data_IF_879518285355
#
_entry.id   IF_879518285355
#
_cell.length_a   1.000
_cell.length_b   1.000
_cell.length_c   1.000
_cell.angle_alpha   90.00
_cell.angle_beta   90.00
_cell.angle_gamma   90.00
#
_symmetry.space_group_name_H-M   'P 1'
#
loop_
_entity.id
_entity.type
_entity.pdbx_description
1 polymer ?
#
# COMPACT_ATOMS: atom_id res chain seq x y z
N UNK A 1 -5.37 -30.09 -2.99
CA UNK A 1 -5.86 -28.64 -3.13
C UNK A 1 -5.12 -27.48 -3.08
N UNK A 2 -4.43 -26.79 -3.68
CA UNK A 2 -3.87 -25.27 -3.45
C UNK A 2 -4.68 -24.17 -3.64
N UNK A 3 -5.21 -24.34 -2.21
CA UNK A 3 -6.31 -23.05 -2.21
C UNK A 3 -6.05 -21.94 -2.75
N UNK A 4 -4.80 -21.48 -2.44
CA UNK A 4 -4.10 -20.05 -3.04
C UNK A 4 -3.89 -19.88 -4.53
N UNK A 5 -3.90 -20.91 -4.96
CA UNK A 5 -3.51 -20.87 -6.72
C UNK A 5 -4.84 -20.66 -7.13
N UNK A 6 -6.24 -21.40 -6.84
CA UNK A 6 -7.00 -21.45 -7.18
C UNK A 6 -7.80 -19.82 -7.10
N UNK A 7 -7.36 -19.27 -5.86
CA UNK A 7 -7.89 -18.06 -5.54
C UNK A 7 -7.54 -16.62 -6.40
N UNK A 8 -6.13 -16.92 -6.72
CA UNK A 8 -5.15 -15.76 -8.04
C UNK A 8 -5.95 -15.75 -9.05
N UNK A 9 -6.66 -17.15 -9.25
CA UNK A 9 -6.87 -17.14 -11.04
C UNK A 9 -8.57 -16.74 -10.64
N UNK A 10 -9.12 -16.04 -9.52
CA UNK A 10 -10.46 -15.54 -9.50
C UNK A 10 -10.63 -14.30 -10.00
N UNK A 11 -11.85 -13.32 -10.21
CA UNK A 11 -11.42 -11.67 -10.54
C UNK A 11 -11.89 -11.21 -8.88
N UNK A 12 -11.30 -9.83 -9.17
CA UNK A 12 -10.56 -9.15 -7.81
C UNK A 12 -11.65 -9.61 -6.61
N UNK A 13 -13.03 -8.95 -7.01
CA UNK A 13 -14.09 -8.86 -6.41
C UNK A 13 -14.05 -10.35 -5.64
N UNK A 14 -14.14 -11.30 -6.00
CA UNK A 14 -14.11 -12.58 -5.42
C UNK A 14 -12.63 -13.39 -4.62
N UNK A 15 -11.38 -12.32 -4.82
CA UNK A 15 -10.03 -12.13 -4.11
C UNK A 15 -10.45 -11.46 -2.85
N UNK A 16 -11.03 -10.11 -3.10
CA UNK A 16 -11.11 -9.52 -1.84
C UNK A 16 -12.37 -10.43 -0.87
N UNK A 17 -13.06 -10.69 -1.12
CA UNK A 17 -14.72 -11.50 -0.49
C UNK A 17 -14.29 -12.98 0.17
N UNK A 18 -13.15 -13.64 -0.46
CA UNK A 18 -12.65 -14.47 0.15
C UNK A 18 -11.27 -14.09 0.97
N UNK A 19 -10.74 -12.67 0.61
CA UNK A 19 -10.03 -12.51 1.85
C UNK A 19 -10.76 -12.27 3.26
N UNK A 20 -11.74 -11.36 2.79
CA UNK A 20 -12.59 -11.02 3.95
C UNK A 20 -13.34 -12.34 5.07
N UNK A 21 -13.89 -13.08 4.40
CA UNK A 21 -14.31 -14.32 4.53
C UNK A 21 -12.97 -14.71 5.43
N UNK A 22 -11.98 -14.92 5.42
CA UNK A 22 -10.90 -15.73 6.28
C UNK A 22 -10.49 -14.69 7.49
N UNK A 23 -10.08 -13.45 7.08
CA UNK A 23 -10.86 -12.79 8.39
C UNK A 23 -11.77 -13.03 9.53
N UNK A 24 -12.82 -12.43 8.94
CA UNK A 24 -13.73 -12.71 9.98
C UNK A 24 -13.79 -13.85 10.64
N UNK A 25 -13.96 -15.19 9.93
CA UNK A 25 -13.50 -16.80 10.65
C UNK A 25 -11.74 -17.13 11.82
N UNK A 26 -10.91 -15.84 11.00
CA UNK A 26 -9.83 -15.61 12.00
C UNK A 26 -10.44 -15.14 13.53
N UNK A 27 -10.84 -14.07 13.31
CA UNK A 27 -11.47 -13.20 14.23
C UNK A 27 -12.71 -13.88 15.13
N UNK A 28 -13.13 -14.94 14.80
CA UNK A 28 -14.44 -15.81 15.02
C UNK A 28 -13.44 -16.59 15.93
N UNK A 29 -12.39 -17.62 15.40
CA UNK A 29 -12.19 -19.19 15.38
C UNK A 29 -10.43 -18.59 15.33
N UNK A 30 -9.61 -18.31 16.37
CA UNK A 30 -7.86 -18.13 15.81
C UNK A 30 -7.40 -19.87 16.31
N UNK A 31 -7.83 -20.63 15.40
CA UNK A 31 -7.05 -21.56 15.71
C UNK A 31 -6.06 -21.80 14.38
N UNK A 32 -5.07 -22.56 14.10
CA UNK A 32 -3.85 -22.51 13.75
C UNK A 32 -4.29 -22.97 11.56
N UNK A 33 -5.31 -23.48 11.75
CA UNK A 33 -5.91 -23.94 10.08
C UNK A 33 -6.32 -22.21 9.74
N UNK A 34 -6.92 -21.35 10.21
CA UNK A 34 -7.62 -20.38 10.41
C UNK A 34 -6.52 -19.22 9.72
N UNK A 35 -4.88 -19.35 10.91
CA UNK A 35 -4.32 -18.64 10.79
C UNK A 35 -3.31 -18.94 9.24
N UNK A 36 -3.19 -19.57 9.17
CA UNK A 36 -2.47 -20.36 7.94
C UNK A 36 -3.49 -19.97 6.65
N UNK A 37 -4.57 -19.87 6.45
CA UNK A 37 -5.14 -20.05 5.33
C UNK A 37 -5.34 -18.31 5.33
N UNK A 38 -5.45 -17.26 6.45
CA UNK A 38 -5.74 -16.39 6.30
C UNK A 38 -4.12 -15.86 6.02
N UNK A 39 -3.46 -16.37 6.53
CA UNK A 39 -1.52 -15.99 6.63
C UNK A 39 -1.02 -16.38 4.42
N UNK A 40 -1.58 -17.16 3.64
CA UNK A 40 -1.48 -17.81 2.49
C UNK A 40 -2.04 -16.88 1.68
N UNK A 41 -3.99 -16.36 1.68
CA UNK A 41 -4.29 -15.44 1.29
C UNK A 41 -3.47 -14.03 1.13
N UNK A 42 -3.46 -13.54 2.39
CA UNK A 42 -2.63 -12.67 2.61
C UNK A 42 -1.02 -12.45 1.58
N UNK A 43 -0.66 -13.28 1.28
CA UNK A 43 0.62 -13.31 0.41
C UNK A 43 0.28 -13.30 -1.22
N UNK A 44 -0.93 -13.57 -1.44
CA UNK A 44 -1.43 -13.69 -2.97
C UNK A 44 -2.48 -12.62 -3.01
N UNK A 45 -3.25 -12.40 -2.55
CA UNK A 45 -4.40 -11.55 -2.25
C UNK A 45 -3.83 -9.64 -2.11
N UNK A 46 -3.86 -8.54 -3.28
CA UNK A 46 -3.23 -7.75 -2.99
C UNK A 46 -4.40 -6.91 -1.72
N UNK A 47 -3.59 -6.09 -0.62
CA UNK A 47 -4.31 -5.43 0.18
C UNK A 47 -5.45 -6.56 1.14
N UNK A 48 -4.97 -7.72 1.46
CA UNK A 48 -5.88 -8.72 1.85
C UNK A 48 -5.72 -8.05 3.34
N UNK A 49 -4.36 -7.94 4.22
CA UNK A 49 -4.29 -7.56 5.33
C UNK A 49 -3.73 -6.16 4.84
N UNK A 50 -3.83 -4.93 6.00
CA UNK A 50 -3.49 -3.66 6.25
C UNK A 50 -1.59 -4.18 6.78
N UNK A 51 -0.95 -3.14 6.66
CA UNK A 51 0.44 -3.91 7.36
C UNK A 51 0.28 -4.20 8.91
N UNK A 52 -0.06 -3.23 10.06
CA UNK A 52 -0.66 -3.81 11.08
C UNK A 52 -1.32 -4.84 11.13
N UNK A 53 -2.47 -5.68 10.70
CA UNK A 53 -3.32 -6.95 10.39
C UNK A 53 -2.21 -7.86 9.93
N UNK A 54 -0.85 -7.92 9.08
CA UNK A 54 0.28 -8.56 8.94
C UNK A 54 0.88 -8.99 9.76
N UNK A 55 1.61 -7.65 10.17
CA UNK A 55 2.41 -7.94 11.74
C UNK A 55 1.26 -8.36 13.02
N UNK A 56 0.79 -8.66 13.42
CA UNK A 56 -0.70 -9.17 14.38
C UNK A 56 -0.28 -10.24 13.93
N UNK A 57 -0.55 -10.72 12.52
CA UNK A 57 -0.73 -11.96 11.97
C UNK A 57 0.40 -13.46 12.35
N UNK A 58 1.85 -12.64 12.00
CA UNK A 58 3.29 -12.76 12.50
C UNK A 58 3.19 -13.00 13.84
N UNK A 59 3.10 -12.49 14.53
CA UNK A 59 3.43 -12.66 15.88
C UNK A 59 2.45 -14.16 16.41
N UNK A 60 1.47 -13.80 16.08
CA UNK A 60 0.71 -15.08 16.65
C UNK A 60 0.85 -16.34 15.49
N UNK A 61 1.69 -16.28 14.77
CA UNK A 61 2.43 -17.67 13.99
C UNK A 61 3.84 -17.94 14.37
N UNK A 62 4.39 -16.85 15.02
CA UNK A 62 5.83 -17.10 15.50
C UNK A 62 5.88 -17.02 17.06
N UNK A 63 4.94 -17.17 17.92
CA UNK A 63 4.87 -17.62 19.31
C UNK A 63 5.70 -18.46 19.07
N UNK A 64 5.35 -19.89 19.10
CA UNK A 64 5.98 -20.88 18.79
C UNK A 64 7.22 -20.80 17.58
N UNK A 65 8.66 -21.45 18.60
CA UNK A 65 10.08 -21.15 17.80
C UNK A 65 10.08 -22.64 16.67
N UNK A 66 9.24 -23.93 17.01
CA UNK A 66 9.28 -24.56 16.16
C UNK A 66 7.63 -24.98 15.56
N UNK A 67 7.27 -23.47 14.85
CA UNK A 67 6.18 -23.20 14.49
C UNK A 67 6.29 -23.61 12.75
N UNK A 68 5.50 -24.93 12.37
CA UNK A 68 5.84 -25.17 10.97
C UNK A 68 5.36 -24.39 9.62
N UNK A 69 5.15 -22.99 10.04
CA UNK A 69 4.67 -21.85 9.27
C UNK A 69 5.68 -20.74 9.03
N UNK A 70 7.16 -21.56 9.71
CA UNK A 70 7.67 -20.25 9.64
C UNK A 70 8.07 -19.74 8.42
N UNK A 71 8.16 -20.70 7.75
CA UNK A 71 8.42 -20.13 6.04
C UNK A 71 7.61 -18.94 5.53
N UNK A 72 6.33 -19.49 5.44
CA UNK A 72 4.98 -18.66 5.50
C UNK A 72 5.40 -17.49 6.34
N UNK A 73 5.61 -17.40 7.27
CA UNK A 73 5.74 -15.97 8.05
C UNK A 73 6.95 -15.33 7.18
N UNK A 74 7.79 -15.92 7.20
CA UNK A 74 9.38 -14.87 6.50
C UNK A 74 8.31 -14.34 4.94
N UNK A 75 7.82 -15.14 4.26
CA UNK A 75 7.27 -14.24 3.45
C UNK A 75 6.05 -13.57 3.46
N UNK A 76 5.56 -13.11 4.33
CA UNK A 76 4.16 -12.55 4.92
C UNK A 76 4.83 -11.43 5.94
N UNK A 77 6.34 -11.61 6.47
CA UNK A 77 7.20 -10.27 6.60
C UNK A 77 7.73 -9.43 5.27
N UNK A 78 7.93 -10.00 4.85
CA UNK A 78 9.04 -9.35 3.69
C UNK A 78 7.96 -8.84 2.90
N UNK A 79 6.54 -9.68 2.32
CA UNK A 79 5.64 -8.38 1.68
C UNK A 79 5.42 -7.31 2.54
N UNK A 80 5.20 -7.43 3.78
CA UNK A 80 4.29 -6.53 4.41
C UNK A 80 5.54 -5.05 4.69
N UNK A 81 7.15 -5.85 5.06
CA UNK A 81 8.17 -4.59 4.69
C UNK A 81 7.79 -3.53 3.47
N UNK A 82 7.77 -4.84 1.97
CA UNK A 82 8.23 -4.53 1.08
C UNK A 82 7.00 -3.19 0.77
N UNK A 83 5.79 -3.22 0.83
CA UNK A 83 4.38 -2.39 1.01
C UNK A 83 4.84 -0.98 1.97
N UNK A 84 4.91 -1.66 2.83
CA UNK A 84 5.11 -0.16 3.76
C UNK A 84 6.46 0.29 2.99
N UNK A 85 7.58 0.26 2.48
CA UNK A 85 8.35 0.85 1.81
C UNK A 85 7.91 1.67 0.65
N UNK A 86 6.74 1.14 -0.34
CA UNK A 86 6.13 1.31 -1.50
C UNK A 86 5.47 2.25 -1.11
N UNK A 87 4.77 2.48 -0.09
CA UNK A 87 3.98 3.32 0.32
C UNK A 87 4.16 4.55 0.85
N UNK A 88 5.59 4.88 1.48
CA UNK A 88 6.43 5.73 2.10
C UNK A 88 7.00 6.45 0.58
N UNK A 89 7.39 5.59 -0.37
CA UNK A 89 7.95 6.25 -1.90
C UNK A 89 6.94 6.99 -2.54
N UNK A 90 5.59 6.37 -2.12
CA UNK A 90 4.49 6.94 -2.86
C UNK A 90 3.99 8.18 -2.20
N UNK A 91 4.06 8.14 -1.01
CA UNK A 91 4.37 9.60 -0.06
C UNK A 91 4.76 10.47 -0.61
N UNK A 92 6.56 9.90 -0.70
CA UNK A 92 7.29 10.92 -0.95
C UNK A 92 6.89 11.90 -2.25
N UNK A 93 6.42 10.65 -3.23
CA UNK A 93 6.34 11.46 -5.00
C UNK A 93 5.13 12.30 -4.96
N UNK A 94 4.14 11.84 -4.11
CA UNK A 94 3.04 12.90 -4.05
C UNK A 94 3.14 14.29 -3.20
N UNK A 95 4.24 13.88 -2.52
CA UNK A 95 4.61 15.48 -1.51
C UNK A 95 5.82 16.00 -2.89
N UNK A 96 6.17 15.40 -3.15
CA UNK A 96 7.18 16.20 -4.59
C UNK A 96 6.02 16.28 -5.79
N UNK A 97 5.81 16.11 -6.08
CA UNK A 97 4.23 16.88 -7.35
C UNK A 97 3.85 17.78 -6.58
N UNK A 98 3.54 17.88 -5.36
CA UNK A 98 2.67 19.17 -4.63
C UNK A 98 3.70 20.66 -4.83
N UNK A 99 4.69 20.07 -4.53
CA UNK A 99 5.76 21.22 -4.10
C UNK A 99 6.01 21.90 -5.62
N UNK A 100 6.01 21.21 -6.75
CA UNK A 100 6.94 21.06 -8.20
C UNK A 100 5.41 21.70 -8.72
N UNK A 101 4.02 21.52 -8.22
CA UNK A 101 2.76 22.27 -8.33
C UNK A 101 3.07 23.64 -7.93
N UNK A 102 3.43 23.78 -6.97
CA UNK A 102 3.15 24.97 -6.30
C UNK A 102 4.45 25.78 -6.95
N UNK A 103 5.34 25.41 -6.78
CA UNK A 103 6.44 26.40 -8.09
C UNK A 103 6.03 26.73 -9.13
N UNK A 104 5.42 25.81 -9.84
CA UNK A 104 4.73 26.22 -10.97
C UNK A 104 3.81 27.24 -11.37
N UNK A 105 3.15 26.99 -9.95
CA UNK A 105 2.25 28.69 -9.86
C UNK A 105 2.81 29.43 -9.79
N UNK A 106 3.64 30.04 -8.88
CA UNK A 106 5.10 30.64 -8.36
C UNK A 106 4.97 31.20 -9.78
N UNK A 107 6.08 30.30 -10.80
CA UNK A 107 6.70 30.91 -12.10
C UNK A 107 5.45 31.48 -13.06
N UNK A 108 4.36 31.05 -13.37
CA UNK A 108 3.59 31.95 -13.94
C UNK A 108 3.34 33.17 -12.96
N UNK A 109 2.75 33.13 -11.69
CA UNK A 109 2.67 34.34 -11.31
C UNK A 109 4.11 35.61 -11.53
N UNK A 110 4.92 35.21 -11.38
CA UNK A 110 5.99 35.62 -11.87
C UNK A 110 6.37 36.13 -13.71
N UNK A 111 5.78 35.16 -13.97
CA UNK A 111 5.65 35.56 -15.75
C UNK A 111 4.82 36.79 -15.53
N UNK A 112 3.55 36.49 -15.65
CA UNK A 112 2.23 37.63 -15.33
C UNK A 112 3.28 39.24 -14.76
N UNK A 113 3.89 38.97 -14.04
CA UNK A 113 4.36 40.68 -13.11
C UNK A 113 5.11 40.58 -13.93
N UNK A 114 6.19 40.15 -15.16
CA UNK A 114 7.16 40.86 -15.65
C UNK A 114 6.68 41.30 -16.74
N UNK A 115 5.62 40.24 -17.02
CA UNK A 115 5.40 40.98 -18.61
C UNK A 115 4.04 42.18 -18.26
N UNK A 116 3.11 42.83 -16.92
CA UNK A 116 2.56 43.47 -16.96
C UNK A 116 4.07 44.67 -16.49
N UNK A 117 4.78 44.65 -15.87
CA UNK A 117 6.15 45.46 -15.94
C UNK A 117 6.85 45.97 -17.41
N UNK A 118 6.96 44.80 -18.36
CA UNK A 118 7.19 45.44 -19.30
C UNK A 118 5.96 45.67 -20.03
N UNK A 119 5.09 45.96 -20.26
CA UNK A 119 4.24 46.65 -21.25
C UNK A 119 3.82 47.85 -20.18
N UNK A 120 3.84 48.23 -19.51
CA UNK A 120 4.12 49.42 -18.40
C UNK A 120 5.54 50.25 -18.75
N UNK A 121 6.14 49.50 -19.24
CA UNK A 121 7.88 50.33 -19.45
C UNK A 121 7.41 51.17 -21.01
N UNK A 122 7.08 50.20 -22.11
CA UNK A 122 7.09 50.04 -23.21
C UNK A 122 5.46 51.94 -23.40
N UNK A 123 4.74 51.78 -22.57
CA UNK A 123 3.95 52.54 -22.82
C UNK A 123 4.83 53.82 -21.92
N UNK A 124 5.43 54.10 -21.18
CA UNK A 124 6.42 54.83 -20.69
C UNK A 124 7.29 55.74 -21.67
N UNK A 125 7.67 54.67 -22.59
CA UNK A 125 8.42 55.40 -23.80
C UNK A 125 8.25 55.77 -25.16
N UNK A 126 6.87 55.96 -25.07
CA UNK A 126 5.87 56.37 -26.30
C UNK A 126 4.88 57.05 -25.92
#
# INVERSE_FOLDING_TARGET
MNYAGEVVGLPLDRQQTACEQAKAHFAAYPSDYSRMTLAMLATVIPDCLSPDGSLGLLRSMTIKANSPYRGLAMILRQLTQQRQATEKALAASNQEAETLRQKLKALTRIETQLNQVKDRELQNLN
#
